data_IF_391787980675
#
_entry.id   IF_391787980675
#
_cell.length_a   1.000
_cell.length_b   1.000
_cell.length_c   1.000
_cell.angle_alpha   90.00
_cell.angle_beta   90.00
_cell.angle_gamma   90.00
#
_symmetry.space_group_name_H-M   'P 1'
#
loop_
_entity.id
_entity.type
_entity.pdbx_description
1 polymer ?
#
# COMPACT_ATOMS: atom_id res chain seq x y z
N UNK A 1 0.18 -17.12 -23.30
CA UNK A 1 0.41 -15.85 -22.96
C UNK A 1 -0.58 -15.35 -22.27
N UNK A 2 -0.62 -14.09 -21.54
CA UNK A 2 -1.09 -12.91 -21.05
C UNK A 2 -1.04 -11.85 -21.74
N UNK A 3 -1.67 -11.03 -21.89
CA UNK A 3 -1.56 -9.39 -22.49
C UNK A 3 -1.52 -8.50 -21.64
N UNK A 4 -1.08 -7.37 -21.89
CA UNK A 4 0.15 -6.62 -20.96
C UNK A 4 0.07 -4.96 -21.77
N UNK A 5 -0.77 -4.28 -21.79
CA UNK A 5 -0.43 -3.17 -23.24
C UNK A 5 -0.34 -1.88 -22.07
N UNK A 6 0.76 -1.16 -22.26
CA UNK A 6 0.62 0.30 -21.86
C UNK A 6 -0.51 1.35 -22.62
N UNK A 7 -1.09 2.31 -21.58
CA UNK A 7 -2.05 3.02 -21.81
C UNK A 7 -1.27 4.41 -22.47
N UNK A 8 -1.38 4.43 -23.93
CA UNK A 8 -1.79 5.68 -24.46
C UNK A 8 -2.70 5.90 -24.91
N UNK A 9 -3.63 7.01 -24.41
CA UNK A 9 -4.85 7.14 -24.61
C UNK A 9 -5.60 6.59 -26.35
N UNK A 10 -5.14 6.37 -27.30
CA UNK A 10 -6.03 5.36 -28.54
C UNK A 10 -5.60 4.21 -28.39
N UNK A 11 -4.56 3.47 -27.13
CA UNK A 11 -4.16 1.77 -27.48
C UNK A 11 -4.78 1.18 -26.28
N UNK A 12 -5.32 1.95 -25.48
CA UNK A 12 -6.67 1.32 -24.55
C UNK A 12 -7.91 0.44 -25.42
N UNK A 13 -8.58 1.21 -26.44
CA UNK A 13 -9.66 0.54 -27.04
C UNK A 13 -9.03 -0.28 -28.68
N UNK A 14 -7.78 -0.50 -28.65
CA UNK A 14 -6.51 -1.68 -29.09
C UNK A 14 -6.82 -3.06 -28.32
N UNK A 15 -6.64 -2.75 -27.18
CA UNK A 15 -6.11 -4.01 -26.34
C UNK A 15 -7.61 -5.08 -26.37
N UNK A 16 -8.68 -5.09 -26.04
CA UNK A 16 -9.76 -5.83 -26.11
C UNK A 16 -9.81 -6.39 -27.50
N UNK A 17 -9.97 -5.86 -28.64
CA UNK A 17 -9.98 -6.35 -30.06
C UNK A 17 -8.80 -7.56 -30.25
N UNK A 18 -7.54 -6.52 -30.30
CA UNK A 18 -6.42 -7.83 -30.22
C UNK A 18 -6.38 -8.50 -29.65
N UNK A 19 -6.66 -8.91 -28.08
CA UNK A 19 -6.60 -9.56 -27.01
C UNK A 19 -8.13 -11.19 -27.83
N UNK A 20 -9.26 -10.54 -27.99
CA UNK A 20 -9.75 -11.33 -28.83
C UNK A 20 -9.45 -12.04 -30.23
N UNK A 21 -9.00 -11.26 -30.86
CA UNK A 21 -8.44 -11.67 -32.00
C UNK A 21 -7.27 -12.81 -31.80
N UNK A 22 -6.24 -12.54 -30.74
CA UNK A 22 -5.32 -13.59 -30.26
C UNK A 22 -5.81 -14.99 -29.68
N UNK A 23 -7.03 -14.41 -28.60
CA UNK A 23 -7.17 -15.83 -28.37
C UNK A 23 -8.32 -16.68 -29.37
N UNK A 24 -8.73 -16.17 -29.76
CA UNK A 24 -9.20 -16.62 -31.11
C UNK A 24 -8.43 -17.34 -32.38
N UNK A 25 -7.22 -17.26 -32.66
CA UNK A 25 -6.18 -17.69 -33.08
C UNK A 25 -5.73 -18.79 -32.10
N UNK A 26 -6.11 -19.04 -31.04
CA UNK A 26 -5.16 -20.02 -29.96
C UNK A 26 -3.86 -19.53 -29.83
N UNK A 27 -3.29 -18.11 -29.82
CA UNK A 27 -2.36 -17.71 -29.61
C UNK A 27 -1.79 -17.18 -28.22
N UNK A 28 -2.82 -17.02 -27.24
CA UNK A 28 -3.16 -16.22 -26.14
C UNK A 28 -4.15 -17.19 -25.50
N UNK A 29 -3.63 -17.37 -24.40
CA UNK A 29 -4.43 -17.89 -23.42
C UNK A 29 -4.46 -17.26 -21.85
N UNK A 30 -5.79 -17.81 -21.32
CA UNK A 30 -5.70 -16.56 -20.58
C UNK A 30 -5.26 -17.72 -18.80
N UNK A 31 -4.13 -18.08 -18.55
CA UNK A 31 -3.42 -18.67 -17.44
C UNK A 31 -2.40 -17.70 -16.66
N UNK A 32 -2.30 -17.87 -15.70
CA UNK A 32 -1.66 -16.94 -14.76
C UNK A 32 -0.31 -17.65 -14.68
N UNK A 33 -0.62 -18.78 -15.00
CA UNK A 33 1.12 -19.45 -14.68
C UNK A 33 2.02 -19.54 -16.12
N UNK A 34 1.42 -19.01 -17.14
CA UNK A 34 1.98 -19.01 -18.42
C UNK A 34 3.15 -17.79 -18.38
N UNK A 35 3.85 -17.36 -19.22
CA UNK A 35 4.71 -16.17 -19.45
C UNK A 35 3.66 -15.48 -20.19
N UNK A 36 3.78 -14.05 -19.44
CA UNK A 36 2.95 -13.06 -20.08
C UNK A 36 3.75 -12.03 -21.36
N UNK A 37 2.99 -11.74 -22.45
CA UNK A 37 3.37 -11.05 -24.00
C UNK A 37 3.14 -9.64 -23.06
N UNK A 38 3.87 -8.92 -23.19
CA UNK A 38 4.05 -7.45 -23.29
C UNK A 38 4.18 -6.67 -24.63
N UNK A 39 2.98 -6.26 -24.67
CA UNK A 39 3.54 -5.39 -25.99
C UNK A 39 3.36 -3.41 -25.74
N UNK A 40 4.52 -2.76 -26.30
CA UNK A 40 4.53 -1.43 -25.81
C UNK A 40 4.82 -0.66 -27.31
N UNK A 41 3.75 0.23 -28.02
CA UNK A 41 3.83 0.83 -28.98
C UNK A 41 4.44 1.81 -28.57
N UNK A 42 4.95 2.09 -29.26
CA UNK A 42 5.99 3.31 -29.90
C UNK A 42 5.13 4.19 -30.84
N UNK A 43 4.32 4.18 -31.48
CA UNK A 43 3.86 4.40 -32.57
C UNK A 43 2.35 3.57 -33.45
N UNK A 44 1.92 3.78 -34.08
CA UNK A 44 0.81 3.14 -34.65
C UNK A 44 1.54 2.23 -36.11
N UNK A 45 2.84 2.18 -36.23
CA UNK A 45 3.76 1.28 -36.60
C UNK A 45 4.96 0.89 -35.88
N UNK A 46 5.03 1.10 -34.49
CA UNK A 46 6.01 0.49 -33.92
C UNK A 46 5.87 -0.02 -32.95
N UNK A 47 5.88 -1.29 -32.85
CA UNK A 47 5.59 -2.03 -30.92
C UNK A 47 6.97 -2.81 -30.81
N UNK A 48 7.15 -2.63 -29.56
CA UNK A 48 8.37 -3.31 -28.90
C UNK A 48 7.21 -4.62 -27.90
N UNK A 49 7.99 -5.72 -28.28
CA UNK A 49 7.23 -7.31 -28.10
C UNK A 49 8.33 -7.88 -27.18
N UNK A 50 7.62 -8.42 -25.53
CA UNK A 50 8.30 -9.12 -24.53
C UNK A 50 7.97 -9.58 -23.92
N UNK A 51 8.60 -10.81 -23.36
CA UNK A 51 8.09 -12.32 -22.74
C UNK A 51 8.60 -11.71 -20.95
N UNK A 52 7.82 -11.83 -19.83
CA UNK A 52 7.96 -11.52 -18.75
C UNK A 52 7.54 -12.95 -17.92
N UNK A 53 8.27 -13.37 -17.28
CA UNK A 53 7.72 -14.87 -16.40
C UNK A 53 6.78 -14.57 -15.66
N UNK A 54 6.14 -15.35 -15.15
CA UNK A 54 4.99 -15.08 -14.26
C UNK A 54 5.58 -14.49 -12.90
N UNK A 55 6.30 -15.01 -12.10
CA UNK A 55 7.45 -14.98 -10.84
C UNK A 55 7.76 -13.61 -11.07
N UNK A 56 8.37 -13.11 -12.46
CA UNK A 56 8.85 -11.75 -12.36
C UNK A 56 8.12 -10.62 -13.12
N UNK A 57 7.25 -10.74 -13.37
CA UNK A 57 5.99 -10.13 -13.11
C UNK A 57 4.87 -9.20 -12.80
N UNK A 58 4.71 -8.40 -13.09
CA UNK A 58 3.53 -7.77 -11.80
C UNK A 58 1.92 -8.36 -12.96
N UNK A 59 0.75 -8.38 -11.50
CA UNK A 59 -0.34 -8.32 -12.08
C UNK A 59 -0.92 -7.52 -12.71
N UNK A 60 -0.57 -6.52 -12.84
CA UNK A 60 -1.09 -5.65 -12.71
C UNK A 60 -0.55 -4.88 -14.27
N UNK A 61 -1.24 -4.03 -15.47
CA UNK A 61 -0.74 -3.61 -16.32
C UNK A 61 0.30 -2.56 -15.85
N UNK A 62 1.49 -2.56 -16.59
CA UNK A 62 2.38 -1.13 -16.07
C UNK A 62 2.67 -1.34 -14.44
N UNK A 63 2.66 -2.73 -13.29
CA UNK A 63 2.74 -2.85 -12.30
C UNK A 63 2.01 -1.62 -11.26
N UNK A 64 0.74 -0.86 -12.08
CA UNK A 64 0.02 -0.12 -12.02
C UNK A 64 -1.15 -0.91 -11.32
N UNK A 65 -1.63 -1.06 -9.71
CA UNK A 65 -3.09 -1.41 -9.34
C UNK A 65 -3.81 -0.22 -9.78
N UNK A 66 -4.83 -0.28 -10.86
CA UNK A 66 -5.86 0.95 -11.17
C UNK A 66 -7.22 0.26 -9.77
N UNK A 67 -6.62 0.82 -8.83
CA UNK A 67 -8.07 0.31 -7.69
C UNK A 67 -9.42 1.22 -7.99
N UNK A 68 -10.67 0.45 -7.85
CA UNK A 68 -12.02 1.28 -7.84
C UNK A 68 -12.31 1.44 -6.61
N UNK A 69 -12.25 3.25 -6.61
CA UNK A 69 -12.74 4.00 -5.07
C UNK A 69 -13.93 3.04 -4.75
N UNK A 70 -13.70 2.60 -3.86
CA UNK A 70 -15.73 2.73 -3.07
C UNK A 70 -16.18 3.77 -2.76
N UNK A 71 -17.85 3.23 -2.87
CA UNK A 71 -18.48 4.62 -2.53
C UNK A 71 -18.70 4.83 -1.38
N UNK A 72 -18.37 3.72 -0.48
CA UNK A 72 -18.44 4.43 0.70
C UNK A 72 -17.57 4.61 1.93
N UNK A 73 -16.33 4.67 1.13
CA UNK A 73 -15.17 5.13 1.84
C UNK A 73 -14.94 6.72 1.60
N UNK A 74 -15.03 6.96 2.95
CA UNK A 74 -15.11 8.38 3.59
C UNK A 74 -14.18 9.60 2.61
N UNK A 75 -12.66 8.87 2.09
CA UNK A 75 -11.99 9.79 1.46
C UNK A 75 -11.19 9.32 0.36
N UNK A 76 -10.61 9.30 -0.66
CA UNK A 76 -9.70 8.89 -1.76
C UNK A 76 -8.35 8.31 -1.38
N UNK A 77 -7.33 8.84 0.10
CA UNK A 77 -6.85 8.45 0.72
C UNK A 77 -7.10 6.67 0.79
N UNK A 78 -8.14 6.10 1.08
CA UNK A 78 -8.59 4.80 1.13
C UNK A 78 -7.13 3.76 -0.08
N UNK A 79 -7.32 4.17 -1.43
CA UNK A 79 -6.64 3.66 -2.32
C UNK A 79 -5.38 3.59 -1.82
N UNK A 80 -4.59 4.79 -1.01
CA UNK A 80 -3.34 4.39 -0.99
C UNK A 80 -2.79 3.06 0.01
N UNK A 81 -3.75 2.70 1.06
CA UNK A 81 -3.41 1.80 1.61
C UNK A 81 -3.79 0.41 1.07
N UNK A 82 -4.88 0.49 0.52
CA UNK A 82 -5.37 -0.66 -0.32
C UNK A 82 -4.46 -1.35 -1.40
N UNK A 83 -3.93 -0.26 -2.14
CA UNK A 83 -2.15 -0.27 -2.47
C UNK A 83 -1.31 -0.59 -2.26
N UNK A 84 -0.94 -0.19 -0.99
CA UNK A 84 0.16 -0.64 -0.18
C UNK A 84 -0.11 -1.74 -0.30
N UNK A 85 -1.02 -2.45 0.37
CA UNK A 85 -1.23 -4.29 0.38
C UNK A 85 -0.75 -4.73 -0.66
N UNK A 86 -1.65 -4.30 -1.69
CA UNK A 86 -1.26 -5.05 -3.07
C UNK A 86 0.53 -4.82 -3.22
N UNK A 87 0.91 -4.49 -2.72
CA UNK A 87 2.32 -3.66 -3.02
C UNK A 87 3.72 -4.52 -2.44
N UNK A 88 3.22 -4.61 -1.34
CA UNK A 88 3.46 -5.17 -0.08
C UNK A 88 3.49 -6.60 0.81
N UNK A 89 2.37 -7.10 0.38
CA UNK A 89 1.73 -8.43 1.19
C UNK A 89 1.40 -9.33 -0.01
N UNK A 90 2.57 -10.54 -0.32
CA UNK A 90 1.51 -11.66 -0.66
C UNK A 90 0.33 -11.85 -0.82
N UNK A 91 -0.25 -11.96 -1.78
CA UNK A 91 -1.89 -12.40 -2.05
C UNK A 91 -2.04 -13.35 -1.14
N UNK A 92 -1.17 -14.51 -1.42
CA UNK A 92 -1.38 -15.81 -0.85
C UNK A 92 -0.98 -15.72 1.13
N UNK A 93 -0.67 -14.66 1.69
CA UNK A 93 -0.44 -14.28 2.53
C UNK A 93 -1.98 -13.25 3.36
N UNK A 94 -2.76 -12.77 2.43
CA UNK A 94 -3.72 -11.40 3.07
C UNK A 94 -4.76 -12.57 3.94
N UNK A 95 -5.03 -13.60 3.81
CA UNK A 95 -5.98 -13.85 4.49
C UNK A 95 -5.45 -14.10 6.62
N UNK A 96 -4.27 -14.55 6.38
CA UNK A 96 -3.40 -14.31 7.62
C UNK A 96 -3.24 -12.96 8.08
N UNK A 97 -2.31 -12.29 7.24
CA UNK A 97 -2.05 -10.78 7.98
C UNK A 97 -2.82 -9.72 7.86
N UNK A 98 -4.15 -9.67 6.91
CA UNK A 98 -5.19 -8.73 6.67
C UNK A 98 -6.68 -9.69 7.28
N UNK A 99 -6.38 -10.49 8.94
CA UNK A 99 -7.87 -10.67 9.23
C UNK A 99 -8.76 -10.34 9.82
N UNK A 100 -9.80 -10.84 10.08
CA UNK A 100 -10.87 -10.34 10.84
C UNK A 100 -10.50 -10.59 12.74
N UNK A 101 -10.68 -9.54 13.44
CA UNK A 101 -10.46 -8.99 14.24
C UNK A 101 -9.26 -8.83 15.47
N UNK A 102 -7.98 -8.99 14.04
CA UNK A 102 -6.92 -7.86 14.05
C UNK A 102 -7.07 -6.23 14.80
N UNK A 103 -6.10 -6.27 15.70
CA UNK A 103 -6.39 -5.05 16.42
C UNK A 103 -5.30 -3.74 15.23
N UNK A 104 -6.34 -2.99 15.29
CA UNK A 104 -5.41 -1.74 14.24
C UNK A 104 -5.47 0.06 15.08
N UNK A 105 -4.10 0.54 14.88
CA UNK A 105 -4.14 1.45 15.39
C UNK A 105 -4.45 2.56 13.78
N UNK A 106 -4.76 3.58 13.76
CA UNK A 106 -4.69 4.80 12.34
C UNK A 106 -4.54 6.02 12.80
N UNK A 107 -3.09 6.44 12.77
CA UNK A 107 -2.71 7.55 13.38
C UNK A 107 -3.15 8.71 12.53
N UNK A 108 -4.09 9.82 12.35
CA UNK A 108 -4.42 10.81 11.65
C UNK A 108 -5.61 10.09 10.95
N UNK A 109 -6.38 9.55 11.92
CA UNK A 109 -7.56 8.38 10.94
C UNK A 109 -8.56 10.06 9.74
N UNK A 110 -8.82 11.17 10.66
CA UNK A 110 -9.76 11.50 9.99
C UNK A 110 -9.90 11.78 8.38
N UNK A 111 -10.83 11.76 7.89
CA UNK A 111 -11.99 11.11 8.12
C UNK A 111 -12.41 9.86 8.30
N UNK A 112 -11.34 9.03 8.02
CA UNK A 112 -11.24 7.65 8.38
C UNK A 112 -11.02 7.03 6.90
N UNK A 113 -10.00 7.82 5.68
CA UNK A 113 -9.90 6.40 4.34
C UNK A 113 -9.41 5.14 4.97
N UNK A 114 -8.36 5.44 5.86
CA UNK A 114 -7.56 4.21 6.11
C UNK A 114 -8.25 3.21 6.82
N UNK A 115 -8.55 3.87 7.95
CA UNK A 115 -9.97 2.99 8.99
C UNK A 115 -10.69 2.70 8.75
N UNK A 116 -11.34 3.04 7.14
CA UNK A 116 -12.69 2.42 6.46
C UNK A 116 -11.96 0.74 5.69
N UNK A 117 -10.72 0.51 5.41
CA UNK A 117 -10.09 -0.38 4.43
C UNK A 117 -9.85 -1.37 5.76
N UNK A 118 -9.50 -0.80 7.10
CA UNK A 118 -9.23 -1.63 7.97
C UNK A 118 -10.56 -2.78 8.71
N UNK A 119 -11.43 -1.40 8.67
CA UNK A 119 -12.80 -1.92 9.06
C UNK A 119 -13.39 -2.85 8.15
N UNK A 120 -13.38 -2.67 6.56
CA UNK A 120 -13.55 -3.35 5.91
C UNK A 120 -13.47 -4.43 5.40
N UNK A 121 -12.41 -5.24 6.65
CA UNK A 121 -11.53 -6.34 6.81
C UNK A 121 -11.75 -6.75 8.51
N UNK A 122 -12.90 -6.24 8.88
CA UNK A 122 -13.79 -6.92 10.08
C UNK A 122 -12.56 -6.64 11.34
N UNK A 123 -11.42 -5.39 11.44
CA UNK A 123 -10.49 -5.08 12.18
C UNK A 123 -11.00 -4.31 13.51
N UNK A 124 -10.93 -4.55 14.04
CA UNK A 124 -11.02 -3.64 15.94
C UNK A 124 -10.10 -2.26 15.30
N UNK A 125 -10.44 -1.21 15.30
CA UNK A 125 -9.45 -0.02 15.12
C UNK A 125 -9.42 1.42 15.98
N UNK A 126 -8.51 1.78 16.78
CA UNK A 126 -8.80 2.52 17.40
C UNK A 126 -8.37 3.44 16.59
N UNK A 127 -8.97 4.92 15.65
CA UNK A 127 -8.94 5.91 15.50
C UNK A 127 -7.89 6.97 15.96
N UNK A 128 -7.13 7.44 15.46
CA UNK A 128 -6.76 8.83 16.40
C UNK A 128 -6.44 9.48 15.18
N UNK A 129 -7.39 10.86 15.86
CA UNK A 129 -7.12 12.28 14.97
C UNK A 129 -8.21 13.24 16.23
N UNK A 130 -8.24 14.57 15.97
CA UNK A 130 -8.99 15.91 16.54
C UNK A 130 -9.77 16.07 15.30
N UNK A 131 -9.92 15.65 14.68
CA UNK A 131 -10.72 15.92 13.42
C UNK A 131 -12.19 15.04 13.28
N UNK A 132 -12.99 15.03 13.09
CA UNK A 132 -14.28 13.95 12.82
C UNK A 132 -14.20 12.63 11.99
N UNK A 133 -14.42 11.80 12.19
CA UNK A 133 -14.15 10.50 11.91
C UNK A 133 -16.04 10.20 10.89
N UNK A 134 -16.09 10.01 9.92
CA UNK A 134 -17.36 9.48 9.15
C UNK A 134 -18.22 9.06 9.90
N UNK A 135 -19.50 9.29 10.03
CA UNK A 135 -20.42 8.07 10.51
C UNK A 135 -20.37 7.16 10.68
N UNK A 136 -20.64 6.75 8.90
CA UNK A 136 -20.66 5.11 8.61
C UNK A 136 -19.78 4.32 9.44
N UNK A 137 -18.33 4.72 9.85
CA UNK A 137 -17.29 4.01 10.67
C UNK A 137 -17.82 4.11 12.09
N UNK A 138 -18.18 4.91 12.36
CA UNK A 138 -18.97 4.80 13.62
C UNK A 138 -20.16 4.43 13.93
N UNK A 139 -20.66 3.45 12.87
CA UNK A 139 -21.77 2.76 13.41
C UNK A 139 -21.75 1.17 13.28
N UNK A 140 -19.88 1.31 12.76
CA UNK A 140 -19.73 -0.16 12.61
C UNK A 140 -19.38 -0.95 14.03
N UNK A 141 -19.38 -0.40 14.98
CA UNK A 141 -19.24 -0.90 16.07
C UNK A 141 -17.55 -1.32 16.32
N UNK A 142 -16.62 -1.17 14.95
CA UNK A 142 -15.20 -1.64 14.92
C UNK A 142 -14.76 -0.22 15.55
N UNK A 143 -14.61 0.60 15.02
CA UNK A 143 -13.98 1.82 15.50
C UNK A 143 -14.09 2.39 16.98
N UNK A 144 -13.14 2.66 17.53
CA UNK A 144 -12.87 3.58 18.86
C UNK A 144 -11.83 4.53 18.46
N UNK A 145 -12.71 5.85 18.59
CA UNK A 145 -12.33 7.11 17.94
C UNK A 145 -11.78 7.78 19.06
N UNK A 146 -10.21 7.89 19.33
CA UNK A 146 -9.55 8.93 20.42
C UNK A 146 -8.93 10.41 20.23
N UNK A 147 -9.42 11.51 20.44
CA UNK A 147 -8.87 12.78 20.13
C UNK A 147 -8.20 12.94 21.09
N UNK A 148 -7.15 12.66 20.61
CA UNK A 148 -5.61 12.92 20.97
C UNK A 148 -4.29 12.98 19.86
N UNK A 149 -3.52 13.51 20.19
CA UNK A 149 -2.09 13.90 18.82
C UNK A 149 -1.42 12.44 18.69
N UNK A 150 -1.96 11.98 17.78
CA UNK A 150 -1.05 10.36 16.95
C UNK A 150 0.62 10.18 17.27
N UNK A 151 0.84 11.58 17.54
CA UNK A 151 2.50 11.18 18.27
C UNK A 151 3.21 10.95 19.21
N UNK A 152 1.78 11.49 19.80
CA UNK A 152 2.11 11.55 21.39
C UNK A 152 1.23 9.41 21.82
N UNK A 153 0.26 9.39 21.20
CA UNK A 153 -0.47 8.20 21.34
C UNK A 153 0.27 6.48 21.50
N UNK A 154 0.02 6.16 22.55
CA UNK A 154 0.61 4.88 22.64
C UNK A 154 -0.57 3.45 22.95
N UNK A 155 -0.58 2.61 21.93
CA UNK A 155 -1.97 1.90 22.60
C UNK A 155 -1.04 0.87 24.45
N UNK A 156 -2.31 0.40 24.55
CA UNK A 156 -2.35 0.01 25.88
C UNK A 156 -1.77 -2.05 26.00
N UNK A 157 -1.74 -2.01 24.44
CA UNK A 157 -1.44 -3.52 24.17
C UNK A 157 -0.50 -3.39 22.69
N UNK A 158 0.39 -4.34 22.61
CA UNK A 158 0.81 -4.83 21.29
C UNK A 158 -0.39 -4.69 20.07
N UNK A 159 -0.94 -3.87 19.19
CA UNK A 159 -1.53 -4.32 18.39
C UNK A 159 -0.98 -4.79 16.83
N UNK A 160 -1.51 -5.28 15.82
CA UNK A 160 -0.95 -5.88 14.76
C UNK A 160 -0.75 -4.90 13.68
N UNK A 161 -1.54 -4.10 13.14
CA UNK A 161 -1.39 -2.80 12.61
C UNK A 161 -0.71 -1.50 13.55
N UNK A 162 -0.14 -0.90 12.38
CA UNK A 162 -0.09 0.67 12.96
C UNK A 162 -0.14 1.06 11.38
N UNK A 163 -1.64 2.17 11.13
CA UNK A 163 -1.23 2.88 9.72
C UNK A 163 -1.36 4.08 10.33
N UNK A 164 -0.54 5.04 8.94
CA UNK A 164 -0.21 6.50 9.25
C UNK A 164 -0.22 7.53 8.07
N UNK A 165 -1.46 7.83 8.00
CA UNK A 165 -1.17 9.20 6.34
C UNK A 165 -1.23 10.61 7.07
N UNK A 166 -0.28 10.87 8.35
CA UNK A 166 -0.08 12.09 9.08
C UNK A 166 0.41 13.19 7.95
N UNK A 167 -0.19 14.30 7.83
CA UNK A 167 0.80 15.54 7.00
C UNK A 167 1.74 15.68 7.83
N UNK A 168 3.26 15.58 7.30
CA UNK A 168 4.09 16.09 9.00
C UNK A 168 5.63 15.89 8.12
N UNK A 169 6.96 16.43 8.62
CA UNK A 169 7.95 16.58 8.29
C UNK A 169 8.55 14.56 8.50
N UNK A 170 8.97 14.37 7.56
CA UNK A 170 9.08 12.53 7.25
C UNK A 170 10.19 12.38 8.33
N UNK A 171 11.30 13.22 8.65
CA UNK A 171 12.00 12.71 9.61
C UNK A 171 11.45 12.91 11.36
N UNK A 172 10.26 13.45 11.35
CA UNK A 172 9.23 13.18 12.44
C UNK A 172 8.49 11.78 12.36
N UNK A 173 7.75 11.78 11.10
CA UNK A 173 7.21 10.24 10.82
C UNK A 173 8.33 9.30 11.11
N UNK A 174 9.58 9.35 10.26
CA UNK A 174 10.79 8.41 10.47
C UNK A 174 10.88 8.16 12.56
N UNK A 175 10.73 8.43 13.12
CA UNK A 175 11.24 8.92 14.20
C UNK A 175 9.44 8.41 14.97
N UNK A 176 8.30 8.54 14.90
CA UNK A 176 7.39 7.99 15.02
C UNK A 176 7.88 6.16 14.68
N UNK A 177 7.96 5.79 13.58
CA UNK A 177 8.07 4.49 12.69
C UNK A 177 9.07 3.61 13.69
N UNK A 178 10.38 4.28 14.24
CA UNK A 178 11.46 3.75 14.96
C UNK A 178 10.82 3.56 16.06
N UNK A 179 9.65 4.64 16.90
CA UNK A 179 9.25 4.03 18.28
C UNK A 179 8.17 2.56 18.09
N UNK A 180 7.44 2.57 17.45
CA UNK A 180 5.94 1.57 17.34
C UNK A 180 6.98 0.58 16.92
N UNK A 181 8.08 0.17 15.74
CA UNK A 181 8.32 -1.05 15.40
C UNK A 181 9.71 -1.30 16.27
N UNK A 182 10.33 -0.54 16.78
CA UNK A 182 11.22 -0.76 17.76
C UNK A 182 11.14 -1.15 19.25
N UNK A 183 9.66 -0.48 19.86
CA UNK A 183 9.45 -0.81 21.14
C UNK A 183 8.52 -2.17 21.14
N UNK A 184 8.02 -2.31 19.91
CA UNK A 184 7.23 -3.78 19.36
C UNK A 184 5.58 -3.03 19.52
N UNK A 185 5.19 -2.09 19.80
CA UNK A 185 3.92 -1.64 19.74
C UNK A 185 3.22 -2.46 18.62
N UNK A 186 3.30 -2.51 17.31
CA UNK A 186 2.87 -3.25 16.66
C UNK A 186 3.80 -4.21 16.04
N UNK A 187 3.19 -4.89 15.27
CA UNK A 187 3.58 -6.18 14.60
C UNK A 187 4.09 -5.21 12.84
N UNK A 188 3.21 -4.87 12.51
CA UNK A 188 3.34 -3.98 10.85
C UNK A 188 2.39 -2.89 11.07
N UNK A 189 3.37 -1.89 9.97
CA UNK A 189 2.91 -0.65 9.64
C UNK A 189 3.45 -0.35 8.28
N UNK A 190 2.23 0.57 8.12
CA UNK A 190 2.01 1.09 6.67
C UNK A 190 2.00 2.61 6.99
N UNK A 191 2.80 3.28 6.05
CA UNK A 191 3.09 4.98 6.59
C UNK A 191 3.81 5.88 5.39
N UNK A 192 2.97 6.57 5.22
CA UNK A 192 3.30 7.84 4.51
C UNK A 192 4.48 8.50 4.86
N UNK A 193 5.47 9.20 3.91
CA UNK A 193 6.45 9.61 4.73
C UNK A 193 6.11 11.04 3.09
N UNK A 194 5.78 12.29 3.83
CA UNK A 194 5.44 13.42 3.46
C UNK A 194 7.00 13.98 2.67
N UNK A 195 7.18 13.97 1.25
CA UNK A 195 8.05 14.28 1.01
C UNK A 195 8.44 15.84 0.71
N UNK A 196 9.94 16.50 0.76
CA UNK A 196 10.25 18.03 1.09
C UNK A 196 10.00 18.20 -0.79
N UNK A 197 9.99 19.16 -1.48
CA UNK A 197 9.62 19.78 -2.92
C UNK A 197 11.48 19.18 -3.86
N UNK A 198 12.19 19.30 -2.98
CA UNK A 198 13.70 19.13 -3.27
C UNK A 198 14.32 18.13 -2.12
N UNK A 199 15.35 17.57 -3.22
CA UNK A 199 15.96 16.17 -1.98
C UNK A 199 15.25 15.34 -1.76
N UNK A 200 14.29 14.92 -2.11
CA UNK A 200 12.78 13.61 -2.35
C UNK A 200 14.05 12.30 -1.76
N UNK A 201 15.04 11.99 -2.52
CA UNK A 201 15.46 10.72 -2.47
C UNK A 201 16.45 10.98 -1.11
N UNK A 202 17.28 11.53 -1.34
CA UNK A 202 18.10 11.90 -0.09
C UNK A 202 17.49 11.81 1.79
N UNK A 203 16.10 12.35 1.58
CA UNK A 203 15.54 12.31 2.42
C UNK A 203 14.81 10.55 2.78
N UNK A 204 14.31 10.23 1.81
CA UNK A 204 14.35 8.78 1.84
C UNK A 204 15.40 8.25 2.61
N UNK A 205 16.21 8.40 2.05
CA UNK A 205 17.46 7.32 2.04
C UNK A 205 17.89 7.16 3.59
N UNK A 206 18.63 8.79 3.73
CA UNK A 206 18.61 8.93 5.40
C UNK A 206 17.24 7.89 6.18
N UNK A 207 16.34 8.31 6.65
CA UNK A 207 15.51 7.76 6.79
C UNK A 207 15.11 6.67 7.17
N UNK A 208 15.34 5.77 6.08
CA UNK A 208 15.31 4.47 5.75
C UNK A 208 17.05 3.74 6.52
N UNK A 209 18.45 4.62 6.37
CA UNK A 209 19.42 4.22 6.78
C UNK A 209 19.71 4.15 8.44
N UNK A 210 18.75 5.11 8.80
CA UNK A 210 18.31 5.44 10.62
C UNK A 210 17.36 4.63 10.81
N UNK A 211 16.62 4.08 10.39
CA UNK A 211 15.60 2.78 10.62
C UNK A 211 16.62 1.40 11.01
N UNK A 212 17.08 1.22 9.92
CA UNK A 212 18.20 0.15 9.70
C UNK A 212 18.96 0.01 11.06
N UNK A 213 19.86 1.04 10.91
CA UNK A 213 20.79 0.99 11.86
C UNK A 213 19.98 0.86 13.38
N UNK A 214 19.40 1.49 13.83
CA UNK A 214 18.72 2.05 14.56
C UNK A 214 18.02 0.46 15.40
N UNK A 215 17.51 -0.22 14.06
CA UNK A 215 16.83 -1.95 14.31
C UNK A 215 17.51 -2.54 14.77
N UNK A 216 19.09 -2.45 13.71
CA UNK A 216 20.03 -3.55 14.12
C UNK A 216 20.89 -3.49 15.65
N UNK A 217 21.03 -2.33 15.65
CA UNK A 217 21.64 -2.04 17.13
C UNK A 217 20.61 -2.59 18.52
N UNK A 218 19.30 -2.89 17.92
CA UNK A 218 18.05 -3.48 18.83
C UNK A 218 18.22 -5.12 18.71
N UNK A 219 19.05 -5.21 17.70
CA UNK A 219 18.74 -6.78 17.68
C UNK A 219 18.07 -7.07 17.21
N UNK A 220 17.15 -6.35 16.19
CA UNK A 220 15.70 -6.98 15.87
C UNK A 220 16.25 -6.91 14.41
N UNK A 221 15.00 -8.18 13.60
CA UNK A 221 14.96 -8.18 12.38
C UNK A 221 13.70 -7.65 11.89
N UNK A 222 13.70 -7.00 11.18
CA UNK A 222 12.92 -5.92 10.26
C UNK A 222 12.32 -6.12 8.92
N UNK A 223 11.96 -6.51 8.46
CA UNK A 223 11.42 -6.47 6.92
C UNK A 223 11.35 -4.64 6.35
N UNK A 224 11.80 -4.49 5.63
CA UNK A 224 11.69 -2.49 5.19
C UNK A 224 10.80 -3.05 3.79
N UNK A 225 9.63 -2.70 3.16
CA UNK A 225 9.95 -1.48 1.60
C UNK A 225 9.51 -0.25 1.61
N UNK A 226 9.97 0.41 0.93
CA UNK A 226 9.18 1.57 0.32
C UNK A 226 9.26 1.67 -1.07
N UNK A 227 8.42 2.47 -1.36
CA UNK A 227 7.64 2.68 -2.68
C UNK A 227 6.93 3.87 -2.86
N UNK A 228 6.93 4.74 -3.98
CA UNK A 228 5.66 5.75 -4.34
C UNK A 228 4.88 4.85 -5.20
N UNK A 229 3.87 4.90 -4.76
CA UNK A 229 2.69 4.04 -5.09
C UNK A 229 1.96 5.02 -6.15
N UNK A 230 1.28 4.58 -6.92
CA UNK A 230 0.38 5.56 -8.09
C UNK A 230 -0.89 6.25 -7.26
N UNK A 231 -1.19 5.81 -5.90
CA UNK A 231 -2.58 6.66 -5.37
C UNK A 231 -1.15 7.78 -4.56
N UNK A 232 -0.18 7.66 -4.36
CA UNK A 232 0.61 8.62 -3.66
C UNK A 232 0.41 10.18 -4.34
N UNK A 233 0.63 10.77 -4.05
CA UNK A 233 1.25 12.21 -4.32
C UNK A 233 2.57 12.50 -3.71
N UNK A 234 2.71 13.62 -3.54
CA UNK A 234 4.28 14.20 -3.09
C UNK A 234 4.58 12.95 -1.93
N UNK A 235 4.52 11.98 -1.83
CA UNK A 235 4.68 10.78 -0.28
C UNK A 235 5.47 9.80 -1.07
N UNK A 236 5.96 9.07 -0.52
CA UNK A 236 6.16 7.42 -0.68
C UNK A 236 5.69 6.57 0.15
N UNK A 237 5.11 5.64 0.29
CA UNK A 237 4.69 4.43 1.45
C UNK A 237 5.83 3.60 1.60
N UNK A 238 5.75 3.76 3.17
CA UNK A 238 6.55 2.33 4.09
C UNK A 238 5.88 0.98 4.23
N UNK A 239 6.40 0.24 4.24
CA UNK A 239 5.75 -1.03 5.02
C UNK A 239 7.09 -1.17 5.71
N UNK A 240 6.69 -1.97 7.10
CA UNK A 240 7.34 -2.36 8.13
C UNK A 240 7.00 -3.44 8.54
N UNK A 241 7.46 -4.50 9.11
CA UNK A 241 7.27 -6.05 9.31
C UNK A 241 8.31 -6.76 10.37
N UNK A 242 7.94 -6.63 11.49
CA UNK A 242 8.57 -7.44 12.63
C UNK A 242 8.44 -8.67 12.64
N UNK A 243 9.75 -9.45 12.34
CA UNK A 243 10.22 -10.58 12.01
C UNK A 243 10.28 -11.38 13.27
N UNK A 244 8.99 -11.94 13.82
CA UNK A 244 9.36 -13.19 14.70
C UNK A 244 10.53 -14.16 14.75
N UNK A 245 10.87 -14.39 16.10
CA UNK A 245 12.47 -15.03 15.45
C UNK A 245 11.79 -16.43 15.89
#
# INVERSE_FOLDING_TARGET
>A
YTLSLHDALPICKFEKPLRAALVKAGRLQEDPALPRLLLTFRSGREVFVGLAEPRNSALWPMGIPRLKFPREAPSRSTLKLEEAWHQFIPRSEWDKRLAPDMLAVDLGAAPGGWTWQLVNREMRVTAVDNGPMAENLMYSGLVDHQKVDGYQYRPRQRVDWMVCDIVEKPARTGALIETWIGEGLCREAVVNLKLPMKQRYTEVRKILQRLRESFDARGLKVAIGCKQLYHDREEVTCHLRRLER
#
